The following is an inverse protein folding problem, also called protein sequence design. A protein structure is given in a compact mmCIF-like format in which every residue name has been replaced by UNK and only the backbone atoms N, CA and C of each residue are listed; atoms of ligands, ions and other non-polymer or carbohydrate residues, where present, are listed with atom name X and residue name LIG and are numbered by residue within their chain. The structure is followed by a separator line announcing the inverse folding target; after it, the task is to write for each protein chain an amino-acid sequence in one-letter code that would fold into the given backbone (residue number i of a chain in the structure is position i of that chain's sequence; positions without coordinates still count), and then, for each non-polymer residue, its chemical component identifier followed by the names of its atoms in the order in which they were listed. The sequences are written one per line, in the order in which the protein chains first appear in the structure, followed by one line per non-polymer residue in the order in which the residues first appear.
data_IF_995642931155
#
_entry.id   IF_995642931155
#
_cell.length_a   1.000
_cell.length_b   1.000
_cell.length_c   1.000
_cell.angle_alpha   90.00
_cell.angle_beta   90.00
_cell.angle_gamma   90.00
#
_symmetry.space_group_name_H-M   'P 1'
#
loop_
_entity.id
_entity.type
_entity.pdbx_description
1 polymer ?
#
# COMPACT_ATOMS: atom_id res chain seq x y z
N UNK A 1 8.31 4.20 -8.28
CA UNK A 1 6.82 4.22 -7.42
C UNK A 1 6.80 2.87 -6.57
N UNK A 2 7.25 3.01 -5.06
CA UNK A 2 7.16 1.30 -4.20
C UNK A 2 6.14 1.17 -4.28
N UNK A 3 5.75 0.02 -5.05
CA UNK A 3 4.51 -0.60 -4.57
C UNK A 3 3.76 -1.00 -3.45
N UNK A 4 2.55 -0.87 -3.73
CA UNK A 4 1.89 -0.62 -2.28
C UNK A 4 2.02 -1.63 -1.10
N UNK A 5 2.91 -2.78 -1.71
CA UNK A 5 3.59 -4.05 -0.10
C UNK A 5 4.80 -3.08 0.38
N UNK A 6 5.43 -2.15 -0.45
CA UNK A 6 6.34 -1.62 0.07
C UNK A 6 5.80 -0.42 1.11
N UNK A 7 5.23 -0.13 0.73
CA UNK A 7 4.80 1.30 1.52
C UNK A 7 3.99 0.43 2.67
N UNK A 8 3.04 -0.49 2.30
CA UNK A 8 2.72 -1.28 3.83
C UNK A 8 3.49 -1.62 5.05
N UNK A 9 4.71 -1.99 4.02
CA UNK A 9 5.81 -2.56 4.98
C UNK A 9 6.15 -1.60 5.77
N UNK A 10 6.58 -0.04 5.15
CA UNK A 10 7.34 0.95 5.87
C UNK A 10 5.99 1.21 6.58
N UNK A 11 5.19 1.61 6.46
CA UNK A 11 3.82 2.08 7.78
C UNK A 11 4.20 1.03 8.87
N UNK A 12 4.12 -0.07 8.76
CA UNK A 12 4.11 -1.29 9.32
C UNK A 12 5.26 -1.31 10.37
N UNK A 13 6.29 -0.84 9.68
CA UNK A 13 8.05 -0.76 10.36
C UNK A 13 7.55 0.97 11.10
N UNK A 14 7.36 2.21 11.08
CA UNK A 14 7.29 3.22 11.59
C UNK A 14 6.35 3.07 12.75
N UNK A 15 4.87 2.26 12.27
CA UNK A 15 4.10 2.10 13.57
C UNK A 15 4.39 1.44 14.63
N UNK A 16 5.44 0.18 14.11
CA UNK A 16 5.76 -0.54 15.05
C UNK A 16 5.02 -1.54 15.13
N UNK A 17 4.45 -1.82 14.26
CA UNK A 17 3.43 -3.04 13.77
C UNK A 17 4.24 -3.92 13.49
N UNK A 18 3.80 -5.50 14.15
CA UNK A 18 3.90 -6.64 13.23
C UNK A 18 2.81 -7.00 12.24
N UNK A 19 3.01 -7.71 11.16
CA UNK A 19 1.99 -8.11 10.67
C UNK A 19 1.17 -8.87 11.44
N UNK A 20 0.87 -9.58 12.36
CA UNK A 20 0.36 -10.61 12.84
C UNK A 20 -0.67 -9.66 13.91
N UNK A 21 0.03 -8.56 13.95
CA UNK A 21 -0.85 -7.31 15.27
C UNK A 21 -1.75 -6.53 13.93
N UNK A 22 -1.08 -5.83 13.26
CA UNK A 22 -1.71 -5.36 11.65
C UNK A 22 -3.04 -6.05 11.46
N UNK A 23 -2.99 -7.61 11.35
CA UNK A 23 -4.08 -8.38 10.57
C UNK A 23 -5.36 -8.34 11.98
N UNK A 24 -4.79 -8.57 13.15
CA UNK A 24 -5.62 -8.09 14.71
C UNK A 24 -6.74 -7.05 14.50
N UNK A 25 -5.82 -5.67 14.09
CA UNK A 25 -6.59 -4.36 14.12
C UNK A 25 -7.42 -4.13 12.93
N UNK A 26 -6.97 -5.10 11.99
CA UNK A 26 -7.52 -4.36 10.48
C UNK A 26 -8.77 -5.53 10.74
N UNK A 27 -8.54 -6.64 11.62
CA UNK A 27 -10.20 -7.92 11.44
C UNK A 27 -9.88 -8.75 9.82
N UNK A 28 -9.00 -9.34 10.17
CA UNK A 28 -8.07 -9.77 8.44
C UNK A 28 -7.50 -10.89 9.33
N UNK A 29 -6.52 -11.83 8.34
CA UNK A 29 -6.05 -12.91 8.49
C UNK A 29 -4.53 -12.70 8.19
N UNK A 30 -3.55 -13.03 9.13
CA UNK A 30 -2.28 -12.88 9.07
C UNK A 30 -1.94 -13.30 7.15
N UNK A 31 -2.42 -14.76 7.05
CA UNK A 31 -1.80 -14.81 5.76
C UNK A 31 -2.27 -14.39 4.66
N UNK A 32 -3.56 -13.27 4.43
CA UNK A 32 -3.91 -12.11 3.89
C UNK A 32 -2.79 -11.01 3.59
N UNK A 33 -2.38 -10.63 4.92
CA UNK A 33 -1.23 -9.50 4.59
C UNK A 33 -0.17 -9.99 4.07
N UNK A 34 0.37 -11.41 4.37
CA UNK A 34 1.43 -11.69 3.89
C UNK A 34 1.08 -11.93 2.27
N UNK A 35 0.50 -12.18 1.96
CA UNK A 35 -0.32 -12.49 0.42
C UNK A 35 -0.16 -11.44 -0.50
N UNK A 36 -0.47 -10.34 0.45
CA UNK A 36 -0.66 -8.60 -0.30
C UNK A 36 0.99 -8.22 -0.14
N UNK A 37 1.70 -8.22 1.05
CA UNK A 37 3.33 -8.28 1.50
C UNK A 37 3.97 -9.14 0.25
N UNK A 38 3.82 -9.96 -0.45
CA UNK A 38 4.20 -10.79 -1.67
C UNK A 38 3.62 -10.32 -2.96
N UNK A 39 2.80 -9.27 -3.16
CA UNK A 39 2.17 -9.03 -4.29
C UNK A 39 1.46 -10.17 -4.91
N UNK A 40 0.78 -11.46 -4.45
CA UNK A 40 0.29 -12.70 -4.93
C UNK A 40 -1.46 -12.33 -4.45
N UNK A 41 -1.42 -11.12 -4.02
CA UNK A 41 -2.87 -10.54 -3.38
C UNK A 41 -3.17 -8.83 -3.77
N UNK A 42 -4.45 -9.03 -4.06
CA UNK A 42 -4.67 -7.39 -3.99
C UNK A 42 -4.81 -6.53 -2.70
N UNK A 43 -4.53 -5.48 -2.24
CA UNK A 43 -5.26 -4.30 -1.37
C UNK A 43 -6.83 -4.27 -1.35
N UNK A 44 -7.58 -4.73 -0.11
CA UNK A 44 -8.74 -4.32 -0.16
C UNK A 44 -9.20 -3.13 -0.11
N UNK A 45 -9.87 -2.65 -1.58
CA UNK A 45 -10.32 -0.71 -1.50
C UNK A 45 -11.50 -0.53 -0.96
N UNK A 46 -12.00 -0.84 -0.17
CA UNK A 46 -13.15 -1.25 0.57
C UNK A 46 -12.97 -0.86 2.04
N UNK A 47 -11.96 -1.22 2.36
CA UNK A 47 -11.35 -1.30 4.03
C UNK A 47 -9.61 -0.39 4.08
N UNK A 48 -9.48 -0.26 2.37
CA UNK A 48 -8.15 0.89 2.46
C UNK A 48 -7.98 2.34 3.64
N UNK A 49 -9.23 3.23 3.82
CA UNK A 49 -9.28 3.90 4.63
C UNK A 49 -9.00 3.31 5.85
N UNK A 50 -9.84 2.66 6.29
CA UNK A 50 -9.86 1.87 7.82
C UNK A 50 -8.12 1.63 8.30
N UNK A 51 -7.24 1.15 7.27
CA UNK A 51 -6.38 0.53 7.18
C UNK A 51 -5.33 1.77 7.38
N UNK A 52 -5.42 3.13 6.53
CA UNK A 52 -4.69 4.09 7.08
C UNK A 52 -5.02 4.69 8.30
N UNK A 53 -6.31 4.43 8.55
CA UNK A 53 -6.61 4.89 10.28
C UNK A 53 -5.46 4.45 11.27
N UNK A 54 -5.75 2.87 11.12
CA UNK A 54 -4.81 1.77 11.81
C UNK A 54 -3.27 2.22 11.82
N UNK A 55 -3.18 2.14 10.96
CA UNK A 55 -1.55 2.81 10.76
C UNK A 55 -1.40 4.02 10.88
N UNK A 56 -2.17 5.11 11.92
CA UNK A 56 -2.33 6.53 12.18
C UNK A 56 -1.88 7.30 11.15
N UNK A 57 -1.61 7.45 9.69
CA UNK A 57 -1.47 8.47 8.77
C UNK A 57 -1.74 9.26 8.49
N UNK A 58 -0.96 10.59 8.35
CA UNK A 58 -1.66 11.65 8.16
C UNK A 58 -2.41 11.87 7.16
N UNK A 59 -3.80 12.80 6.67
CA UNK A 59 -4.22 13.28 5.78
C UNK A 59 -3.21 13.48 4.28
N UNK A 60 -2.09 13.33 3.97
CA UNK A 60 -1.58 13.51 2.93
C UNK A 60 -0.96 12.29 2.94
N UNK A 61 -0.31 11.50 3.67
CA UNK A 61 0.12 10.01 3.14
C UNK A 61 -0.93 9.05 3.14
N UNK A 62 -2.29 9.55 3.93
CA UNK A 62 -3.03 8.46 4.00
C UNK A 62 -3.85 8.55 2.21
N UNK A 63 -3.70 10.01 1.70
CA UNK A 63 -4.01 9.51 0.09
C UNK A 63 -3.46 8.88 -0.29
N UNK A 64 -2.17 9.47 -0.84
CA UNK A 64 -1.10 8.71 -1.06
C UNK A 64 -0.67 7.02 -0.76
N UNK A 65 -1.60 6.55 0.27
CA UNK A 65 -1.53 4.90 0.55
C UNK A 65 -2.81 4.46 -0.35
N UNK A 66 -4.23 5.07 -0.25
CA UNK A 66 -5.19 5.06 -1.16
C UNK A 66 -4.55 4.83 -2.42
N UNK A 67 -4.24 6.17 -3.37
CA UNK A 67 -3.87 5.48 -4.27
C UNK A 67 -3.02 4.70 -4.90
N UNK A 68 -2.26 4.24 -4.18
CA UNK A 68 -1.40 2.81 -4.38
C UNK A 68 -1.92 1.62 -4.40
N UNK A 69 -3.14 1.79 -3.54
CA UNK A 69 -3.98 0.68 -3.30
C UNK A 69 -4.70 0.48 -4.65
N UNK A 70 -5.25 1.92 -5.22
CA UNK A 70 -5.97 1.70 -6.50
C UNK A 70 -4.98 1.74 -7.61
N UNK A 71 -4.09 1.56 -7.76
CA UNK A 71 -3.25 1.08 -8.35
C UNK A 71 -2.57 0.13 -8.73
N UNK A 72 -2.73 -1.02 -7.39
CA UNK A 72 -2.36 -2.47 -7.53
C UNK A 72 -3.54 -2.95 -8.01
N UNK A 73 -4.65 -2.08 -8.21
CA UNK A 73 -5.83 -2.82 -9.07
C UNK A 73 -5.61 -2.82 -10.45
N UNK A 74 -4.97 -1.78 -11.00
CA UNK A 74 -4.80 -1.51 -12.56
C UNK A 74 -4.64 -2.07 -12.82
N UNK A 75 -4.43 -1.88 -14.54
CA UNK A 75 -3.64 -2.98 -15.50
C UNK A 75 -2.53 -2.93 -15.55
N UNK A 76 -1.56 -3.59 -15.95
CA UNK A 76 0.23 -3.99 -16.10
C UNK A 76 -0.28 -2.61 -17.33
N UNK A 77 -0.51 -2.22 -18.34
CA UNK A 77 -0.26 -1.01 -19.05
C UNK A 77 -0.38 0.12 -18.08
N UNK A 78 -1.25 0.67 -16.91
CA UNK A 78 -1.43 1.33 -16.71
C UNK A 78 -0.68 1.77 -15.83
N UNK A 79 -0.14 0.32 -15.03
CA UNK A 79 1.40 0.55 -13.76
C UNK A 79 2.19 0.91 -14.52
N UNK A 80 2.88 0.23 -15.77
CA UNK A 80 3.72 1.10 -16.71
C UNK A 80 3.66 2.11 -17.48
N UNK A 81 3.01 2.74 -17.48
CA UNK A 81 2.70 3.91 -17.80
C UNK A 81 3.17 4.96 -16.61
N UNK A 82 2.45 4.84 -15.43
CA UNK A 82 2.92 5.36 -14.30
C UNK A 82 3.89 5.18 -13.96
N UNK A 83 4.64 4.19 -14.08
CA UNK A 83 6.08 3.70 -13.45
C UNK A 83 7.25 5.02 -14.50
N UNK A 84 7.36 4.69 -16.07
CA UNK A 84 7.65 5.57 -16.83
C UNK A 84 7.49 6.96 -16.37
N UNK A 85 6.36 7.28 -16.61
CA UNK A 85 5.93 8.80 -15.96
C UNK A 85 7.32 9.29 -14.63
N UNK A 86 6.97 8.70 -13.43
CA UNK A 86 7.81 8.83 -12.62
C UNK A 86 9.60 8.51 -12.84
N UNK A 87 10.13 7.72 -13.77
CA UNK A 87 11.40 8.13 -14.06
C UNK A 87 11.57 9.11 -14.56
N UNK A 88 10.54 9.53 -15.59
CA UNK A 88 11.03 10.73 -16.19
C UNK A 88 11.13 12.17 -15.25
N UNK A 89 10.09 11.94 -14.21
CA UNK A 89 10.14 12.88 -13.36
C UNK A 89 11.47 13.30 -12.49
N UNK A 90 11.55 12.18 -11.88
CA UNK A 90 12.90 12.19 -11.16
C UNK A 90 14.67 12.38 -11.90
N UNK A 91 14.09 12.16 -13.59
CA UNK A 91 15.03 12.67 -14.41
C UNK A 91 15.21 14.00 -14.63
N UNK A 92 14.51 14.71 -14.33
CA UNK A 92 14.16 16.46 -14.23
C UNK A 92 14.26 16.85 -12.66
N UNK A 93 14.01 16.66 -11.91
CA UNK A 93 14.06 16.97 -10.42
C UNK A 93 15.51 17.20 -9.91
#
# INVERSE_FOLDING_TARGET
MQPFAELLRDYLNHAGLSQSRFAELADTDQGFISQILAETRRPPLNRIGDWATILDLDPETTQQFIDAAHLAHSTQHVRDMVADLRRRLDENA
#
